data_IF_214568461634
#
_entry.id   IF_214568461634
#
_cell.length_a   1.000
_cell.length_b   1.000
_cell.length_c   1.000
_cell.angle_alpha   90.00
_cell.angle_beta   90.00
_cell.angle_gamma   90.00
#
_symmetry.space_group_name_H-M   'P 1'
#
loop_
_entity.id
_entity.type
_entity.pdbx_description
1 polymer ?
#
# COMPACT_ATOMS: atom_id res chain seq x y z
N UNK A 1 0.57 9.35 9.20
CA UNK A 1 0.95 9.90 7.87
C UNK A 1 -0.23 9.26 7.11
N UNK A 2 -0.38 9.48 6.15
CA UNK A 2 -2.15 9.33 5.29
C UNK A 2 -1.83 8.18 4.63
N UNK A 3 -2.56 7.47 4.70
CA UNK A 3 -2.87 6.16 3.40
C UNK A 3 -2.67 6.49 2.44
N UNK A 4 -2.07 5.85 1.57
CA UNK A 4 -1.75 5.88 0.24
C UNK A 4 -2.97 5.64 -0.65
N UNK A 5 -3.74 4.24 0.27
CA UNK A 5 -4.79 3.95 -0.67
C UNK A 5 -6.43 4.92 -0.38
N UNK A 6 -6.83 4.86 0.83
CA UNK A 6 -8.06 5.28 1.31
C UNK A 6 -8.03 7.10 1.38
N UNK A 7 -6.99 7.61 1.64
CA UNK A 7 -6.09 8.84 2.68
C UNK A 7 -6.58 9.42 3.83
N UNK A 8 -7.37 7.88 4.59
CA UNK A 8 -7.26 7.84 6.24
C UNK A 8 -6.22 8.07 6.58
N UNK A 9 -6.33 8.56 7.89
CA UNK A 9 -5.27 8.74 8.89
C UNK A 9 -4.15 7.31 9.28
N UNK A 10 -3.42 7.30 8.79
CA UNK A 10 -2.41 5.73 9.37
C UNK A 10 -1.02 5.66 9.70
N UNK A 11 -1.07 4.91 10.72
CA UNK A 11 0.50 4.41 11.18
C UNK A 11 1.28 4.25 10.47
N UNK A 12 3.00 4.90 9.80
CA UNK A 12 3.79 4.11 9.39
C UNK A 12 4.42 3.55 10.28
N UNK A 13 4.77 2.48 9.78
CA UNK A 13 5.67 1.15 10.79
C UNK A 13 7.20 1.28 10.27
N UNK A 14 7.98 2.11 11.12
CA UNK A 14 9.45 1.61 10.94
C UNK A 14 9.92 0.52 10.20
N UNK A 15 10.07 0.57 9.10
CA UNK A 15 10.50 -0.67 8.21
C UNK A 15 11.90 -0.84 8.01
N UNK A 16 12.93 -1.52 7.93
CA UNK A 16 14.31 -1.81 7.60
C UNK A 16 14.79 -1.86 6.36
N UNK A 17 13.93 -2.08 5.26
CA UNK A 17 14.28 -1.59 3.77
C UNK A 17 13.45 -0.37 2.97
N UNK A 18 13.65 -0.58 1.94
CA UNK A 18 12.96 -0.08 0.82
C UNK A 18 11.73 -0.04 0.83
N UNK A 19 10.42 -0.07 1.32
CA UNK A 19 9.34 -0.02 1.69
C UNK A 19 9.26 1.00 2.67
N UNK A 20 7.80 1.17 2.62
CA UNK A 20 7.20 2.22 3.57
C UNK A 20 6.23 0.59 4.10
N UNK A 21 6.25 0.73 5.52
CA UNK A 21 5.06 -0.01 6.04
C UNK A 21 4.08 1.04 6.65
N UNK A 22 2.54 0.66 6.40
CA UNK A 22 1.41 0.90 7.04
C UNK A 22 0.52 0.92 7.26
N UNK A 23 0.36 0.87 8.43
CA UNK A 23 -0.94 -0.09 9.62
C UNK A 23 -1.97 1.27 9.39
N UNK A 24 -3.11 0.78 8.82
CA UNK A 24 -4.49 1.71 7.76
C UNK A 24 -5.63 0.44 9.06
N UNK A 25 -6.19 1.40 9.74
CA UNK A 25 -7.29 0.80 10.55
C UNK A 25 -8.96 0.61 9.31
N UNK A 26 -8.64 1.34 7.95
CA UNK A 26 -9.66 0.62 7.05
C UNK A 26 -8.58 0.08 5.76
N UNK A 27 -7.85 0.43 5.53
CA UNK A 27 -7.10 -0.89 4.34
C UNK A 27 -6.23 -1.78 5.03
N UNK A 28 -5.96 -1.62 6.80
CA UNK A 28 -5.06 -3.09 7.29
C UNK A 28 -3.76 -2.60 6.67
N UNK A 29 -2.69 -3.56 7.54
CA UNK A 29 -1.36 -3.25 7.42
C UNK A 29 -0.99 -3.78 5.78
N UNK A 30 -0.42 -3.20 5.86
CA UNK A 30 0.77 -3.40 4.03
C UNK A 30 1.83 -2.72 4.07
N UNK A 31 2.55 -3.28 2.77
CA UNK A 31 4.07 -2.39 2.23
C UNK A 31 4.12 -1.60 1.11
N UNK A 32 4.23 -0.37 1.14
CA UNK A 32 4.88 -0.25 -0.43
C UNK A 32 6.71 -0.02 -0.70
N UNK A 33 6.63 -0.27 -1.82
CA UNK A 33 7.85 -0.49 -2.24
C UNK A 33 8.60 1.08 -2.65
N UNK A 34 9.72 1.67 -2.07
CA UNK A 34 9.72 3.54 -2.71
C UNK A 34 9.75 3.57 -3.79
N UNK A 35 10.01 2.80 -4.77
CA UNK A 35 9.60 3.39 -5.89
C UNK A 35 8.06 2.96 -6.67
N UNK A 36 7.25 2.36 -6.03
CA UNK A 36 5.68 2.68 -6.36
C UNK A 36 5.17 3.95 -5.57
N UNK A 37 5.68 4.32 -4.29
CA UNK A 37 5.37 5.80 -3.53
C UNK A 37 6.42 6.65 -4.31
N UNK A 38 7.48 6.71 -5.03
CA UNK A 38 7.69 7.76 -5.80
C UNK A 38 7.21 7.67 -7.24
N UNK A 39 6.78 6.94 -7.67
CA UNK A 39 5.53 7.09 -9.18
C UNK A 39 4.40 7.30 -8.58
N UNK A 40 3.59 7.16 -7.34
CA UNK A 40 2.40 7.79 -7.20
C UNK A 40 2.45 9.15 -7.08
N UNK A 41 3.43 9.72 -6.24
CA UNK A 41 3.69 10.83 -6.23
C UNK A 41 4.16 11.66 -7.80
N UNK A 42 4.57 11.56 -8.47
CA UNK A 42 4.97 11.84 -9.26
C UNK A 42 3.98 11.78 -10.75
N UNK A 43 3.05 10.72 -10.81
CA UNK A 43 2.20 10.57 -11.62
C UNK A 43 0.62 11.10 -11.22
N UNK A 44 0.43 11.14 -9.80
CA UNK A 44 -0.50 11.60 -8.96
C UNK A 44 -1.42 10.51 -9.28
N UNK A 45 -0.75 9.28 -9.21
CA UNK A 45 -2.03 8.24 -9.20
C UNK A 45 -2.74 7.96 -7.91
N UNK A 46 -3.78 7.25 -8.23
CA UNK A 46 -4.73 7.05 -6.91
C UNK A 46 -5.54 5.80 -6.88
N UNK A 47 -5.11 4.52 -5.95
CA UNK A 47 -5.13 3.40 -5.78
C UNK A 47 -6.77 3.30 -6.12
N UNK A 48 -7.61 2.19 -6.41
CA UNK A 48 -8.80 1.82 -6.50
C UNK A 48 -8.72 1.16 -5.00
N UNK A 49 -9.59 1.82 -4.05
CA UNK A 49 -10.03 1.35 -2.95
C UNK A 49 -9.95 0.14 -2.58
N UNK A 50 -11.33 -0.21 -3.15
CA UNK A 50 -11.73 -1.62 -3.33
C UNK A 50 -11.13 -2.58 -3.87
N UNK A 51 -10.98 -2.82 -4.95
CA UNK A 51 -9.93 -3.34 -5.39
C UNK A 51 -8.60 -3.58 -4.50
N UNK A 52 -8.06 -2.53 -4.90
CA UNK A 52 -6.75 -2.85 -3.91
C UNK A 52 -6.94 -3.65 -2.59
N UNK A 53 -8.38 -3.33 -1.54
CA UNK A 53 -8.54 -3.76 -0.11
C UNK A 53 -8.86 -5.34 -0.68
N UNK A 54 -9.89 -6.11 -1.72
CA UNK A 54 -9.88 -7.14 -1.91
C UNK A 54 -8.36 -7.96 -2.24
N UNK A 55 -7.61 -7.43 -2.77
CA UNK A 55 -6.50 -7.80 -3.13
C UNK A 55 -5.50 -7.72 -2.08
N UNK A 56 -5.17 -6.94 -1.34
CA UNK A 56 -4.74 -6.67 0.48
C UNK A 56 -4.94 -8.20 0.93
N UNK A 57 -6.46 -8.11 1.30
CA UNK A 57 -7.15 -9.12 2.14
C UNK A 57 -6.56 -10.78 1.40
N UNK A 58 -6.48 -11.06 0.04
CA UNK A 58 -6.27 -12.22 -0.53
C UNK A 58 -4.74 -12.49 -0.45
N UNK A 59 -4.01 -11.18 -0.38
CA UNK A 59 -2.47 -11.85 0.33
C UNK A 59 -2.29 -11.84 1.61
N UNK A 60 -3.31 -11.13 1.96
CA UNK A 60 -2.69 -11.79 3.81
C UNK A 60 -3.29 -12.75 4.09
N UNK A 61 -4.08 -13.56 3.59
CA UNK A 61 -4.42 -15.01 3.75
C UNK A 61 -3.03 -16.14 3.76
N UNK A 62 -1.99 -15.24 2.86
CA UNK A 62 -0.61 -16.11 2.87
C UNK A 62 0.38 -16.09 4.46
N UNK A 63 -0.50 -15.45 5.25
CA UNK A 63 0.27 -14.98 6.08
C UNK A 63 1.61 -13.94 6.69
N UNK A 64 1.48 -13.64 5.35
CA UNK A 64 2.39 -12.35 5.07
C UNK A 64 2.14 -10.80 4.85
N UNK A 65 3.17 -10.00 5.03
CA UNK A 65 2.29 -8.26 4.83
C UNK A 65 2.75 -8.04 3.81
N UNK A 66 1.27 -7.60 3.11
CA UNK A 66 1.69 -7.31 1.37
C UNK A 66 1.97 -6.37 0.93
N UNK A 67 3.05 -6.58 -0.28
CA UNK A 67 4.17 -5.55 -0.71
C UNK A 67 3.06 -5.13 -1.65
N UNK A 68 3.58 -3.99 -2.18
CA UNK A 68 2.74 -3.52 -3.44
C UNK A 68 4.51 -2.83 -3.69
N UNK A 69 4.74 -3.89 -5.01
CA UNK A 69 5.88 -3.14 -5.27
C UNK A 69 5.25 -2.11 -6.99
N UNK A 70 6.40 -1.27 -7.33
CA UNK A 70 5.71 -0.44 -8.70
C UNK A 70 4.62 -0.94 -10.05
N UNK A 71 5.69 -2.26 -10.21
CA UNK A 71 4.14 -3.36 -11.30
C UNK A 71 3.07 -3.15 -10.58
N UNK A 72 3.08 -3.97 -9.30
CA UNK A 72 1.74 -4.81 -9.30
C UNK A 72 0.72 -2.61 -8.54
N UNK A 73 1.79 -2.35 -8.22
CA UNK A 73 0.76 -0.51 -7.71
C UNK A 73 0.12 -0.13 -9.50
N UNK A 74 1.09 -0.52 -10.40
CA UNK A 74 0.03 0.15 -11.90
C UNK A 74 -0.85 -0.86 -12.27
N UNK A 75 -1.52 -1.96 -11.25
CA UNK A 75 -2.39 -3.13 -12.11
C UNK A 75 -3.56 -2.89 -10.52
N UNK A 76 -3.92 -1.93 -9.73
CA UNK A 76 -4.26 -1.43 -8.56
C UNK A 76 -4.85 -0.10 -8.94
N UNK A 77 -4.70 0.73 -9.71
CA UNK A 77 -5.27 2.10 -9.92
C UNK A 77 -6.44 1.84 -10.86
#
# INVERSE_FOLDING_TARGET
>A
MKCFICSTESNEVPSAGDYTQLDCPQCGEYRLSGTAIALFKEHNWKFNVEFTRLWLESQRSGGTIPLITSDRAKTLI
#
